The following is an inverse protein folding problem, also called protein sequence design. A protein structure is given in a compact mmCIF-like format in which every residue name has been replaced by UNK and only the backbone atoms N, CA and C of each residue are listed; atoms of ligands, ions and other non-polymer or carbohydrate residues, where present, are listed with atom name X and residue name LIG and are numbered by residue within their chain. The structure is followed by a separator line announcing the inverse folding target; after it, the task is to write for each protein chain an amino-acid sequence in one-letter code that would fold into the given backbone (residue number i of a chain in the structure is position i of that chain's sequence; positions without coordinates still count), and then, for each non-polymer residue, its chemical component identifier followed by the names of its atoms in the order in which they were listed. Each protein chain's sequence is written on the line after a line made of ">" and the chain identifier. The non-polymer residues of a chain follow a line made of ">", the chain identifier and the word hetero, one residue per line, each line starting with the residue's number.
data_IF_587976725757
#
_entry.id   IF_587976725757
#
_cell.length_a   1.000
_cell.length_b   1.000
_cell.length_c   1.000
_cell.angle_alpha   90.00
_cell.angle_beta   90.00
_cell.angle_gamma   90.00
#
_symmetry.space_group_name_H-M   'P 1'
#
loop_
_entity.id
_entity.type
_entity.pdbx_description
1 polymer ?
#
# COMPACT_ATOMS: atom_id res chain seq x y z
N UNK A 1 -21.43 13.74 -4.65
CA UNK A 1 -20.57 12.63 -4.97
C UNK A 1 -21.52 12.41 -6.31
N UNK A 2 -22.55 12.35 -6.22
CA UNK A 2 -24.39 11.86 -7.48
C UNK A 2 -24.16 12.93 -8.57
N UNK A 3 -23.70 14.31 -7.70
CA UNK A 3 -24.52 15.09 -9.33
C UNK A 3 -23.64 15.99 -10.07
N UNK A 4 -21.99 15.77 -9.49
CA UNK A 4 -20.91 16.43 -10.33
C UNK A 4 -20.64 15.49 -11.13
N UNK A 5 -19.90 16.02 -12.66
CA UNK A 5 -19.30 15.14 -13.67
C UNK A 5 -18.37 14.62 -12.96
N UNK A 6 -18.31 12.99 -13.72
CA UNK A 6 -17.34 11.57 -13.23
C UNK A 6 -16.16 11.83 -13.38
N UNK A 7 -15.75 12.33 -14.63
CA UNK A 7 -14.18 13.12 -14.63
C UNK A 7 -13.23 13.72 -13.67
N UNK A 8 -14.06 15.20 -13.82
CA UNK A 8 -13.23 16.15 -12.85
C UNK A 8 -13.57 15.87 -11.27
N UNK A 9 -14.64 15.20 -10.86
CA UNK A 9 -15.33 14.37 -9.37
C UNK A 9 -13.68 13.44 -9.40
N UNK A 10 -13.69 12.53 -10.53
CA UNK A 10 -12.40 11.40 -9.72
C UNK A 10 -11.12 12.04 -9.97
N UNK A 11 -10.47 13.29 -10.75
CA UNK A 11 -9.47 13.50 -10.64
C UNK A 11 -9.36 14.62 -9.20
N UNK A 12 -10.83 15.03 -9.08
CA UNK A 12 -10.59 15.79 -7.38
C UNK A 12 -10.33 14.70 -6.34
N UNK A 13 -10.66 13.83 -6.56
CA UNK A 13 -10.46 12.67 -5.49
C UNK A 13 -9.04 12.10 -5.99
N UNK A 14 -8.54 11.20 -6.84
CA UNK A 14 -7.37 10.85 -7.72
C UNK A 14 -5.82 11.38 -7.46
N UNK A 15 -6.28 12.68 -8.00
CA UNK A 15 -4.81 13.45 -7.55
C UNK A 15 -4.12 13.93 -6.35
N UNK A 16 -5.13 14.10 -5.30
CA UNK A 16 -4.37 14.44 -4.03
C UNK A 16 -4.39 13.16 -3.49
N UNK A 17 -4.39 11.96 -4.17
CA UNK A 17 -4.00 10.90 -3.35
C UNK A 17 -2.63 10.38 -3.99
N UNK A 18 -2.82 10.47 -5.37
CA UNK A 18 -1.06 10.42 -6.31
C UNK A 18 -0.48 11.28 -5.56
N UNK A 19 -0.40 12.39 -5.00
CA UNK A 19 0.41 13.37 -4.57
C UNK A 19 0.60 13.55 -3.18
N UNK A 20 -0.17 12.20 -2.30
CA UNK A 20 0.26 11.80 -1.03
C UNK A 20 0.89 10.76 -1.28
N UNK A 21 1.07 9.88 -2.25
CA UNK A 21 2.12 8.55 -2.61
C UNK A 21 3.42 9.10 -2.68
N UNK A 22 3.16 10.18 -4.05
CA UNK A 22 4.58 10.09 -4.16
C UNK A 22 5.53 11.09 -2.88
N UNK A 23 4.54 11.97 -2.42
CA UNK A 23 5.63 12.69 -0.94
C UNK A 23 5.80 11.25 0.24
N UNK A 24 4.71 10.41 0.45
CA UNK A 24 5.14 9.18 0.92
C UNK A 24 6.68 8.59 0.54
N UNK A 25 6.80 8.31 -0.97
CA UNK A 25 7.79 7.46 -1.11
C UNK A 25 8.75 8.39 -1.62
N UNK A 26 8.98 9.58 -1.36
CA UNK A 26 10.32 10.33 -1.13
C UNK A 26 10.63 10.47 0.48
N UNK A 27 9.58 10.44 1.04
CA UNK A 27 9.63 10.65 2.73
C UNK A 27 10.44 9.35 3.02
N UNK A 28 9.98 8.12 2.80
CA UNK A 28 10.71 6.70 2.92
C UNK A 28 12.25 6.02 2.17
N UNK A 29 12.81 7.60 1.37
CA UNK A 29 13.60 7.28 0.54
C UNK A 29 14.35 8.64 1.68
N UNK A 30 14.14 9.63 2.01
CA UNK A 30 14.90 10.20 2.75
C UNK A 30 14.87 9.96 4.71
N UNK A 31 14.03 9.13 5.01
CA UNK A 31 14.41 8.17 5.84
C UNK A 31 15.45 7.67 6.28
N UNK A 32 15.25 6.50 5.06
CA UNK A 32 16.43 5.58 4.86
C UNK A 32 17.88 6.15 4.51
N UNK A 33 17.66 7.68 3.96
CA UNK A 33 19.45 7.87 3.99
C UNK A 33 19.50 8.72 5.44
N UNK A 34 19.07 9.05 5.88
CA UNK A 34 19.41 9.39 7.04
C UNK A 34 19.80 8.15 8.19
N UNK A 35 18.91 7.41 8.58
CA UNK A 35 20.02 6.31 9.03
C UNK A 35 20.79 4.98 8.72
N UNK A 36 21.11 5.64 7.09
CA UNK A 36 22.66 4.88 6.33
C UNK A 36 23.70 5.72 7.00
N UNK A 37 23.25 6.78 7.02
CA UNK A 37 24.70 7.65 7.98
C UNK A 37 24.99 7.55 9.08
N UNK A 38 23.95 6.45 9.85
CA UNK A 38 23.79 6.26 11.43
C UNK A 38 25.71 5.43 11.05
N UNK A 39 25.28 4.01 11.05
CA UNK A 39 26.16 2.82 10.46
C UNK A 39 25.36 2.07 9.98
N UNK A 40 26.20 0.79 9.25
CA UNK A 40 26.12 -0.30 8.39
C UNK A 40 24.85 -0.98 9.68
N UNK A 41 25.76 -1.46 10.76
CA UNK A 41 24.52 -1.87 12.45
C UNK A 41 23.07 -1.29 12.07
N UNK A 42 22.97 0.02 12.07
CA UNK A 42 21.62 0.51 12.07
C UNK A 42 21.05 0.15 11.05
N UNK A 43 21.31 0.09 9.65
CA UNK A 43 20.60 0.33 8.60
C UNK A 43 19.85 -1.63 8.26
N UNK A 44 21.12 -2.58 8.49
CA UNK A 44 20.96 -3.72 8.82
C UNK A 44 19.69 -4.22 9.93
N UNK A 45 19.62 -3.24 10.95
CA UNK A 45 19.00 -3.81 12.32
C UNK A 45 17.12 -2.94 11.91
N UNK A 46 17.34 -1.88 11.27
CA UNK A 46 16.04 -1.19 10.46
C UNK A 46 15.38 -2.23 8.98
N UNK A 47 16.16 -3.26 8.60
CA UNK A 47 15.87 -3.86 7.44
C UNK A 47 15.28 -5.08 7.74
N UNK A 48 16.01 -5.63 9.26
CA UNK A 48 15.67 -6.67 9.93
C UNK A 48 14.17 -6.50 10.58
N UNK A 49 14.12 -5.42 11.17
CA UNK A 49 12.09 -4.79 11.74
C UNK A 49 11.36 -5.06 10.90
N UNK A 50 11.86 -4.28 9.46
CA UNK A 50 10.71 -3.90 8.36
C UNK A 50 9.87 -4.90 8.33
N UNK A 51 9.96 -5.59 7.88
CA UNK A 51 8.76 -7.11 7.90
C UNK A 51 7.85 -7.30 8.65
N UNK A 52 8.01 -7.09 9.90
CA UNK A 52 6.73 -7.15 10.86
C UNK A 52 6.04 -5.35 11.09
N UNK A 53 6.95 -4.64 10.68
CA UNK A 53 6.51 -3.13 10.59
C UNK A 53 5.50 -3.20 9.34
N UNK A 54 6.11 -3.68 7.95
CA UNK A 54 5.02 -4.01 6.37
C UNK A 54 3.91 -4.66 6.99
N UNK A 55 3.89 -5.44 8.14
CA UNK A 55 2.69 -6.53 8.37
C UNK A 55 1.53 -5.67 8.91
N UNK A 56 1.99 -4.81 9.74
CA UNK A 56 1.19 -3.93 10.79
C UNK A 56 0.77 -3.11 9.67
N UNK A 57 1.26 -2.81 8.94
CA UNK A 57 1.20 -1.39 8.17
C UNK A 57 0.31 -1.92 6.90
N UNK A 58 0.13 -3.26 6.93
CA UNK A 58 -0.91 -4.23 5.97
C UNK A 58 -1.83 -4.37 6.25
N UNK A 59 -1.97 -4.67 7.99
CA UNK A 59 -3.40 -4.66 8.92
C UNK A 59 -4.02 -3.65 8.75
N UNK A 60 -3.35 -2.58 9.01
CA UNK A 60 -4.25 -1.07 8.82
C UNK A 60 -4.76 -0.41 7.98
N UNK A 61 -4.09 -0.77 6.88
CA UNK A 61 -4.50 -0.06 5.44
C UNK A 61 -5.23 -1.19 4.72
N UNK A 62 -5.32 -2.48 5.22
CA UNK A 62 -6.22 -3.59 4.31
C UNK A 62 -7.50 -3.27 5.04
N UNK A 63 -7.70 -3.33 6.91
CA UNK A 63 -8.58 -2.78 7.20
C UNK A 63 -9.35 -1.43 7.49
N UNK A 64 -8.42 -0.75 6.80
CA UNK A 64 -8.94 0.59 6.80
C UNK A 64 -9.78 0.89 5.15
N UNK A 65 -9.47 -0.22 4.18
CA UNK A 65 -9.66 -0.37 2.66
C UNK A 65 -11.57 -0.92 3.05
N UNK A 66 -11.69 -1.88 4.60
CA UNK A 66 -13.08 -2.21 4.55
C UNK A 66 -13.97 -0.94 4.89
N UNK A 67 -13.31 -0.18 6.21
CA UNK A 67 -13.74 0.83 6.68
C UNK A 67 -14.55 2.16 5.68
N UNK A 68 -13.20 2.08 4.12
CA UNK A 68 -13.93 3.59 3.31
C UNK A 68 -14.90 2.81 2.55
N UNK A 69 -14.82 1.33 2.30
CA UNK A 69 -15.72 0.88 1.23
C UNK A 69 -17.45 0.63 2.42
N UNK A 70 -17.68 0.12 3.22
CA UNK A 70 -18.56 0.14 3.85
C UNK A 70 -19.21 1.47 4.56
N UNK A 71 -18.61 2.67 4.89
CA UNK A 71 -19.10 3.77 4.92
C UNK A 71 -19.71 4.40 4.03
N UNK A 72 -18.63 4.88 2.43
CA UNK A 72 -19.40 4.94 1.30
C UNK A 72 -20.43 4.33 1.05
N UNK A 73 -20.62 3.45 0.91
CA UNK A 73 -21.77 2.38 0.90
C UNK A 73 -23.11 2.77 1.28
N UNK A 74 -22.62 2.76 2.59
CA UNK A 74 -24.15 3.08 3.92
C UNK A 74 -24.47 4.73 3.28
N UNK A 75 -23.54 5.76 3.12
CA UNK A 75 -23.66 7.44 3.03
C UNK A 75 -24.17 7.44 1.80
N UNK A 76 -23.95 6.42 0.27
CA UNK A 76 -24.42 6.33 -0.65
C UNK A 76 -26.15 5.61 -0.82
N UNK A 77 -26.27 4.98 0.00
CA UNK A 77 -27.67 4.59 0.32
C UNK A 77 -28.86 5.08 1.04
N UNK A 78 -27.67 6.33 2.09
CA UNK A 78 -28.82 7.35 2.86
C UNK A 78 -28.68 6.87 4.12
N UNK A 79 -28.20 5.83 4.54
CA UNK A 79 -28.15 4.68 5.62
C UNK A 79 -26.59 6.08 6.75
N UNK A 80 -27.57 7.23 6.54
CA UNK A 80 -26.15 8.17 8.06
C UNK A 80 -25.68 7.12 9.06
N UNK A 81 -26.78 6.22 10.43
CA UNK A 81 -26.16 5.83 11.31
C UNK A 81 -25.49 4.71 10.96
N UNK A 82 -25.97 3.75 10.09
CA UNK A 82 -25.04 2.54 9.68
C UNK A 82 -24.14 3.41 9.51
N UNK A 83 -23.60 4.00 8.57
CA UNK A 83 -22.53 5.17 8.61
C UNK A 83 -21.46 5.61 9.41
N UNK A 84 -22.16 5.87 10.28
CA UNK A 84 -21.55 6.43 11.87
C UNK A 84 -21.39 4.98 12.90
N UNK A 85 -22.12 4.33 12.60
CA UNK A 85 -21.40 3.01 13.02
C UNK A 85 -20.32 2.20 12.57
N UNK A 86 -20.70 1.75 11.45
CA UNK A 86 -19.15 1.60 10.63
C UNK A 86 -17.79 2.35 10.66
N UNK A 87 -17.63 3.47 10.70
CA UNK A 87 -17.21 4.87 11.22
C UNK A 87 -16.54 4.89 12.56
N UNK A 88 -17.26 4.20 13.69
CA UNK A 88 -17.04 4.47 15.29
C UNK A 88 -16.51 2.94 15.05
N UNK A 89 -17.28 1.44 14.65
CA UNK A 89 -16.86 0.20 14.59
C UNK A 89 -14.96 -0.07 14.25
N UNK A 90 -15.33 0.64 12.95
CA UNK A 90 -13.89 0.67 12.05
C UNK A 90 -12.59 1.41 13.05
N UNK A 91 -13.03 2.43 13.45
CA UNK A 91 -11.91 2.84 14.26
C UNK A 91 -11.70 2.37 15.78
N UNK A 92 -13.07 1.81 16.31
CA UNK A 92 -12.35 0.84 17.80
C UNK A 92 -11.63 -0.07 17.47
N UNK A 93 -11.81 -1.12 16.46
CA UNK A 93 -11.38 -1.85 15.80
C UNK A 93 -9.83 -1.67 15.63
N UNK A 94 -9.72 -0.37 14.80
CA UNK A 94 -7.87 0.05 14.40
C UNK A 94 -7.34 -0.17 15.54
N UNK A 95 -8.10 0.98 16.65
CA UNK A 95 -7.39 0.96 18.03
C UNK A 95 -6.77 -0.20 18.42
N UNK A 96 -7.87 -1.41 18.66
CA UNK A 96 -7.80 -3.12 19.24
C UNK A 96 -6.54 -3.59 18.56
N UNK A 97 -6.44 -3.45 16.84
CA UNK A 97 -5.73 -3.85 16.45
C UNK A 97 -4.15 -3.25 16.78
N UNK A 98 -4.31 -1.58 16.86
CA UNK A 98 -3.05 -1.63 17.16
C UNK A 98 -2.43 -2.08 18.25
N UNK A 99 -3.30 -1.44 19.33
CA UNK A 99 -3.11 -2.36 20.50
C UNK A 99 -2.44 -3.47 20.70
N UNK A 100 -3.09 -4.84 20.38
CA UNK A 100 -2.59 -6.04 20.13
C UNK A 100 -1.20 -6.05 19.13
N UNK A 101 -1.46 -5.84 18.10
CA UNK A 101 -0.48 -5.71 17.17
C UNK A 101 0.67 -4.88 17.97
N UNK A 102 1.28 -3.74 18.44
CA UNK A 102 2.00 -3.44 19.68
C UNK A 102 2.44 -4.40 19.98
N UNK A 103 1.44 -5.22 21.18
CA UNK A 103 1.84 -5.56 22.49
C UNK A 103 2.93 -6.43 21.76
N UNK A 104 1.64 -7.63 20.52
CA UNK A 104 2.16 -9.44 19.97
C UNK A 104 3.99 -8.94 19.25
N UNK A 105 4.14 -7.56 18.10
CA UNK A 105 5.33 -7.44 18.01
C UNK A 105 6.23 -6.96 18.67
N UNK A 106 6.28 -6.07 20.06
CA UNK A 106 7.21 -5.47 21.21
C UNK A 106 7.30 -7.29 21.54
N UNK A 107 6.72 -8.46 21.82
CA UNK A 107 6.73 -9.05 22.68
C UNK A 107 7.80 -10.24 21.66
N UNK A 108 7.54 -10.46 20.85
CA UNK A 108 8.04 -11.69 19.32
C UNK A 108 9.56 -10.93 19.09
N UNK A 109 9.55 -9.69 19.52
CA UNK A 109 11.13 -9.34 18.44
C UNK A 109 12.47 -9.66 18.80
N UNK A 110 12.71 -9.83 20.01
CA UNK A 110 13.31 -10.28 20.66
C UNK A 110 14.02 -12.13 20.33
N UNK A 111 12.84 -12.62 19.96
CA UNK A 111 13.06 -14.18 20.12
C UNK A 111 13.20 -14.05 18.26
N UNK A 112 12.44 -13.28 17.21
CA UNK A 112 12.71 -12.69 16.06
C UNK A 112 14.15 -12.18 15.57
N UNK A 113 14.50 -10.85 16.12
CA UNK A 113 15.83 -10.86 15.64
C UNK A 113 16.58 -11.90 16.28
N UNK A 114 16.89 -12.23 17.05
CA UNK A 114 17.74 -13.06 17.49
C UNK A 114 18.14 -14.45 16.31
N UNK A 115 17.12 -14.79 15.88
CA UNK A 115 16.96 -15.85 14.53
C UNK A 115 17.98 -15.83 13.51
N UNK A 116 18.04 -14.03 13.01
CA UNK A 116 18.51 -13.61 12.14
C UNK A 116 20.03 -13.21 12.08
N UNK A 117 20.36 -12.50 13.16
CA UNK A 117 21.33 -11.93 13.34
C UNK A 117 22.23 -12.69 15.25
N UNK A 118 23.62 -12.60 15.45
CA UNK A 118 24.34 -12.45 16.37
C UNK A 118 24.68 -11.71 16.41
N UNK A 119 25.25 -10.48 15.69
CA UNK A 119 25.50 -9.36 16.24
C UNK A 119 24.82 -8.49 17.21
N UNK A 120 25.76 -8.24 18.29
CA UNK A 120 25.02 -7.91 20.06
C UNK A 120 24.34 -6.09 19.65
N UNK A 121 25.20 -5.43 18.71
CA UNK A 121 25.17 -4.19 17.64
C UNK A 121 23.94 -4.09 17.03
N UNK A 122 23.49 -4.72 16.35
CA UNK A 122 22.17 -4.59 15.28
C UNK A 122 21.03 -5.31 16.37
N UNK A 123 21.39 -6.55 16.82
CA UNK A 123 19.97 -6.84 18.00
C UNK A 123 19.95 -5.75 18.64
N UNK A 124 20.52 -5.14 19.79
CA UNK A 124 20.42 -3.71 20.41
C UNK A 124 19.33 -3.10 19.67
N UNK A 125 20.07 -2.15 18.60
CA UNK A 125 19.40 -1.47 17.22
C UNK A 125 18.21 -1.62 16.94
N UNK A 126 18.12 -2.77 17.00
CA UNK A 126 16.40 -3.23 16.35
C UNK A 126 15.90 -3.24 17.41
N UNK A 127 15.93 -4.07 18.65
CA UNK A 127 15.40 -3.89 19.50
C UNK A 127 14.72 -2.71 20.19
N UNK A 128 15.83 -1.29 20.14
CA UNK A 128 15.56 -0.33 20.58
C UNK A 128 14.44 0.41 19.29
N UNK A 129 14.70 0.33 18.11
CA UNK A 129 13.77 0.65 16.94
C UNK A 129 12.72 0.50 17.16
N UNK A 130 12.27 -0.91 17.47
CA UNK A 130 10.77 -1.46 17.36
C UNK A 130 10.00 -1.40 18.25
N UNK A 131 10.89 -1.06 19.67
CA UNK A 131 10.80 -1.03 21.42
C UNK A 131 9.68 0.76 20.62
N UNK A 132 10.26 1.50 20.03
CA UNK A 132 9.38 2.72 19.44
C UNK A 132 8.60 2.71 18.69
N UNK A 133 8.84 2.53 17.53
CA UNK A 133 7.99 2.12 16.69
C UNK A 133 6.90 1.95 16.47
N UNK A 134 6.93 0.09 17.40
CA UNK A 134 5.79 -0.65 17.27
C UNK A 134 4.88 0.50 18.59
N UNK A 135 5.67 0.67 19.86
CA UNK A 135 4.54 1.55 20.62
C UNK A 135 3.67 2.82 20.25
N UNK A 136 4.43 3.26 18.59
CA UNK A 136 3.34 4.32 17.98
C UNK A 136 2.00 3.50 17.07
N UNK A 137 2.00 2.34 17.21
CA UNK A 137 1.52 1.53 15.83
C UNK A 137 -0.04 1.97 16.21
N UNK A 138 -0.15 1.81 17.81
CA UNK A 138 -2.16 2.62 17.68
C UNK A 138 -2.12 3.63 17.31
N UNK A 139 -1.20 4.42 17.06
CA UNK A 139 -1.33 6.01 16.67
C UNK A 139 -1.34 6.06 15.32
N UNK A 140 -0.77 5.06 14.99
CA UNK A 140 -0.31 5.01 13.25
C UNK A 140 -1.78 4.24 13.12
N UNK A 141 -2.48 3.36 13.54
CA UNK A 141 -3.76 2.75 12.75
C UNK A 141 -4.81 3.71 13.42
N UNK A 142 -4.60 4.44 14.06
CA UNK A 142 -5.88 5.58 14.70
C UNK A 142 -5.95 7.03 13.02
N UNK A 143 -4.53 6.94 12.65
CA UNK A 143 -4.00 7.77 11.83
C UNK A 143 -4.41 7.20 10.22
N UNK A 144 -4.68 5.76 9.98
CA UNK A 144 -4.84 5.54 8.99
C UNK A 144 -6.56 5.17 9.11
N UNK A 145 -6.98 5.12 9.76
CA UNK A 145 -8.48 4.93 9.87
C UNK A 145 -9.48 6.48 9.62
N UNK A 146 -8.69 7.28 10.24
CA UNK A 146 -8.86 8.50 10.09
C UNK A 146 -9.04 8.68 8.57
N UNK A 147 -7.90 8.79 8.07
CA UNK A 147 -7.53 8.73 6.48
C UNK A 147 -8.38 8.11 5.47
N UNK A 148 -8.78 6.87 6.21
CA UNK A 148 -9.97 5.92 5.32
C UNK A 148 -11.23 6.39 5.29
N UNK A 149 -11.32 7.26 6.79
CA UNK A 149 -13.11 8.08 7.17
C UNK A 149 -13.09 9.22 6.00
N UNK A 150 -12.35 9.92 5.77
CA UNK A 150 -11.93 11.09 5.61
C UNK A 150 -11.96 10.64 4.09
N UNK A 151 -11.18 10.15 3.36
CA UNK A 151 -11.77 9.63 1.97
C UNK A 151 -13.01 8.59 1.67
N UNK A 152 -13.68 8.25 2.54
CA UNK A 152 -15.10 7.52 2.19
C UNK A 152 -16.26 8.79 2.39
N UNK A 153 -15.75 9.95 2.54
CA UNK A 153 -16.67 11.15 2.29
C UNK A 153 -16.27 12.31 1.35
N UNK A 154 -14.75 11.58 0.76
CA UNK A 154 -14.90 12.93 -0.41
C UNK A 154 -13.70 13.50 -0.01
N UNK A 155 -12.89 13.80 1.63
CA UNK A 155 -12.05 14.77 1.80
C UNK A 155 -10.71 14.58 1.51
N UNK A 156 -10.45 14.13 0.52
CA UNK A 156 -9.25 13.49 -0.21
C UNK A 156 -7.77 14.73 0.45
N UNK A 157 -8.29 16.25 -0.13
CA UNK A 157 -7.38 17.02 0.57
C UNK A 157 -6.99 17.13 1.87
N UNK A 158 -7.97 16.60 2.86
CA UNK A 158 -7.74 16.54 4.17
C UNK A 158 -6.58 15.52 4.08
N UNK A 159 -6.70 14.42 3.82
CA UNK A 159 -5.67 13.24 3.57
C UNK A 159 -3.81 13.57 3.11
N UNK A 160 -4.35 14.48 2.31
CA UNK A 160 -2.98 14.60 1.16
C UNK A 160 -2.25 15.06 2.27
N UNK A 161 -3.05 16.45 3.31
CA UNK A 161 -2.36 17.27 3.86
C UNK A 161 -1.84 16.81 5.34
N UNK A 162 -2.44 15.98 5.77
CA UNK A 162 -2.25 15.08 6.96
C UNK A 162 -1.33 14.42 6.84
N UNK A 163 -0.81 13.52 5.63
CA UNK A 163 0.44 13.20 4.71
C UNK A 163 1.14 13.63 4.68
N UNK A 164 1.10 15.07 4.33
CA UNK A 164 2.54 15.66 3.88
C UNK A 164 2.88 16.59 5.73
N UNK A 165 2.30 16.79 6.24
CA UNK A 165 2.23 17.03 7.53
C UNK A 165 3.43 16.32 8.08
N UNK A 166 2.64 15.33 8.19
CA UNK A 166 3.50 13.64 9.13
C UNK A 166 4.79 13.48 8.02
N UNK A 167 4.81 13.79 6.78
CA UNK A 167 6.23 13.43 6.62
C UNK A 167 6.61 14.45 6.44
N UNK A 168 6.89 15.43 6.66
CA UNK A 168 7.80 16.91 6.32
C UNK A 168 8.17 16.84 8.12
N UNK A 169 7.18 16.50 8.98
CA UNK A 169 7.57 16.47 10.02
C UNK A 169 8.49 15.18 10.46
N UNK A 170 8.38 14.71 10.14
CA UNK A 170 9.60 13.50 10.36
C UNK A 170 10.73 13.93 9.35
N UNK A 171 10.98 14.17 8.39
CA UNK A 171 12.33 14.73 7.43
C UNK A 171 12.87 16.06 8.41
N UNK A 172 12.38 16.77 9.05
CA UNK A 172 12.50 17.78 10.29
C UNK A 172 12.85 17.40 11.08
N UNK A 173 12.23 16.48 11.81
CA UNK A 173 12.97 15.15 13.18
C UNK A 173 14.02 14.19 13.15
N UNK A 174 14.38 13.81 11.88
CA UNK A 174 15.16 12.95 11.25
C UNK A 174 16.63 13.98 11.83
N UNK A 175 17.33 14.45 11.33
CA UNK A 175 18.66 14.79 11.52
C UNK A 175 18.39 15.55 13.41
N UNK A 176 17.57 15.69 13.31
CA UNK A 176 17.20 16.58 14.78
C UNK A 176 17.37 15.89 15.71
N UNK A 177 16.89 15.13 15.83
CA UNK A 177 16.79 13.41 17.00
C UNK A 177 18.02 12.69 16.39
N UNK A 178 18.44 11.84 14.91
CA UNK A 178 19.50 11.11 14.86
C UNK A 178 20.57 11.63 15.23
N UNK A 179 21.03 12.94 15.02
CA UNK A 179 22.61 13.65 14.74
C UNK A 179 22.71 14.35 16.07
N UNK A 180 21.62 14.79 16.86
CA UNK A 180 21.61 15.88 18.00
C UNK A 180 21.53 17.44 17.83
N UNK A 181 20.97 17.77 16.80
CA UNK A 181 20.77 19.13 16.23
C UNK A 181 20.35 20.18 17.06
N UNK A 182 20.86 21.15 17.69
CA UNK A 182 20.46 22.22 18.13
C UNK A 182 20.21 21.56 19.94
N UNK A 183 19.01 21.52 20.37
CA UNK A 183 18.69 21.92 21.82
C UNK A 183 18.69 20.02 22.15
N UNK A 184 17.77 19.37 20.95
CA UNK A 184 18.34 17.75 20.98
C UNK A 184 19.05 17.04 21.34
N UNK A 185 19.29 15.59 22.42
CA UNK A 185 20.36 14.64 22.17
C UNK A 185 20.42 14.31 20.60
N UNK A 186 21.53 13.33 20.53
CA UNK A 186 22.21 12.80 19.20
C UNK A 186 21.74 10.89 20.13
N UNK A 187 19.95 10.39 19.22
CA UNK A 187 19.78 9.51 19.73
C UNK A 187 20.08 8.08 18.40
N UNK A 188 20.52 8.59 17.42
CA UNK A 188 20.96 7.36 16.42
C UNK A 188 19.55 7.27 16.07
N UNK A 189 19.84 5.54 16.18
CA UNK A 189 18.46 4.84 15.79
C UNK A 189 17.11 4.80 16.56
N UNK A 190 17.61 5.37 17.65
CA UNK A 190 16.10 5.75 18.35
C UNK A 190 15.71 6.84 18.17
N UNK A 191 16.07 7.98 17.58
CA UNK A 191 15.88 9.67 16.85
C UNK A 191 14.99 8.99 15.61
N UNK A 192 15.43 8.08 14.67
CA UNK A 192 14.87 7.90 13.63
C UNK A 192 13.21 7.02 14.25
N UNK A 193 13.25 5.93 15.20
CA UNK A 193 12.39 5.49 15.18
C UNK A 193 11.27 6.84 16.02
N UNK A 194 11.32 7.60 16.65
CA UNK A 194 11.40 8.72 17.08
C UNK A 194 10.29 9.34 16.39
N UNK A 195 10.98 9.89 15.34
CA UNK A 195 10.54 11.03 14.44
C UNK A 195 9.75 10.31 13.96
N UNK A 196 9.63 9.21 13.38
CA UNK A 196 8.67 8.41 12.53
C UNK A 196 7.23 8.49 13.63
N UNK A 197 7.25 8.16 14.83
CA UNK A 197 5.96 8.23 15.45
C UNK A 197 5.31 9.36 15.70
N UNK A 198 6.33 10.48 16.19
CA UNK A 198 5.98 11.64 16.05
C UNK A 198 5.42 12.09 14.67
N UNK A 199 5.96 12.00 13.43
CA UNK A 199 5.44 12.55 12.23
C UNK A 199 3.72 12.05 12.34
N UNK A 200 3.88 10.18 12.53
CA UNK A 200 2.40 9.66 12.57
C UNK A 200 1.41 10.45 13.44
N UNK A 201 1.61 11.18 14.72
CA UNK A 201 0.88 11.40 15.71
C UNK A 201 0.69 13.13 15.23
N UNK A 202 1.83 13.62 14.20
CA UNK A 202 1.38 15.30 13.70
C UNK A 202 0.18 15.03 12.71
N UNK A 203 0.38 13.28 11.84
CA UNK A 203 -0.74 13.22 10.57
C UNK A 203 -2.17 13.52 11.64
N UNK A 204 -2.49 12.42 12.67
CA UNK A 204 -3.35 12.39 13.24
C UNK A 204 -3.70 13.27 14.06
N UNK A 205 -3.09 14.29 14.44
CA UNK A 205 -3.06 15.60 14.72
C UNK A 205 -4.00 16.43 14.06
N UNK A 206 -3.66 16.34 12.61
CA UNK A 206 -4.47 17.38 11.79
C UNK A 206 -5.84 16.62 11.48
N UNK A 207 -5.68 15.39 11.35
CA UNK A 207 -7.32 14.23 11.73
C UNK A 207 -8.28 14.99 12.93
N UNK A 208 -7.71 14.94 13.77
CA UNK A 208 -8.38 15.45 15.18
C UNK A 208 -9.06 17.01 14.84
N UNK A 209 -7.78 18.01 14.78
CA UNK A 209 -8.33 19.14 14.54
C UNK A 209 -9.04 19.26 13.55
N UNK A 210 -9.11 18.78 11.93
CA UNK A 210 -10.48 18.51 11.27
C UNK A 210 -11.69 18.48 11.60
N UNK A 211 -11.60 16.91 11.73
CA UNK A 211 -12.82 16.20 12.33
C UNK A 211 -13.12 17.35 13.24
N UNK A 212 -12.64 17.92 14.71
CA UNK A 212 -13.40 18.41 15.45
C UNK A 212 -13.52 19.73 14.99
N UNK A 213 -13.17 20.95 13.95
CA UNK A 213 -13.43 21.94 13.21
C UNK A 213 -14.47 22.10 12.09
N UNK A 214 -14.63 20.77 11.85
CA UNK A 214 -15.35 20.72 10.25
C UNK A 214 -17.01 20.00 10.79
N UNK A 215 -18.09 19.90 9.74
CA UNK A 215 -18.95 19.19 10.10
C UNK A 215 -18.69 18.07 8.71
N UNK A 216 -19.08 16.81 8.99
CA UNK A 216 -18.93 15.65 8.22
C UNK A 216 -19.67 14.75 8.15
N UNK A 217 -19.75 14.05 6.73
CA UNK A 217 -21.73 13.36 6.99
C UNK A 217 -21.45 12.55 7.53
N UNK A 218 -20.89 11.93 8.57
CA UNK A 218 -20.15 10.97 9.57
C UNK A 218 -19.23 11.09 10.70
N UNK A 219 -20.15 10.74 11.93
CA UNK A 219 -19.74 11.15 13.20
C UNK A 219 -19.25 9.53 13.40
N UNK A 220 -17.88 9.42 14.87
CA UNK A 220 -18.01 9.04 15.38
C UNK A 220 -18.38 9.16 16.82
N UNK A 221 -19.43 8.23 17.54
CA UNK A 221 -20.57 8.20 18.68
C UNK A 221 -20.30 7.37 19.32
N UNK A 222 -20.06 7.69 20.71
CA UNK A 222 -20.57 6.70 22.02
C UNK A 222 -21.93 5.42 21.97
N UNK A 223 -22.77 5.89 21.42
CA UNK A 223 -24.39 4.94 20.97
C UNK A 223 -23.83 4.07 20.12
N UNK A 224 -22.86 4.15 19.28
CA UNK A 224 -22.51 3.51 18.13
C UNK A 224 -21.57 2.24 18.36
N UNK A 225 -21.58 1.99 19.98
CA UNK A 225 -20.03 1.31 20.08
C UNK A 225 -20.94 -0.19 20.30
N UNK A 226 -22.29 -0.15 20.69
CA UNK A 226 -22.62 -1.71 20.70
C UNK A 226 -22.42 -2.49 19.23
N UNK A 227 -21.90 -3.46 19.49
CA UNK A 227 -21.47 -4.56 18.49
C UNK A 227 -22.62 -5.23 17.94
N UNK A 228 -22.54 -4.59 16.49
CA UNK A 228 -23.54 -5.39 15.23
C UNK A 228 -22.37 -6.53 14.49
N UNK A 229 -23.52 -7.68 15.08
CA UNK A 229 -22.65 -8.96 14.04
C UNK A 229 -22.55 -9.10 12.38
N UNK A 230 -23.65 -7.99 12.56
CA UNK A 230 -23.92 -8.37 10.57
C UNK A 230 -22.43 -7.05 9.81
N UNK A 231 -22.79 -5.64 10.09
CA UNK A 231 -22.00 -4.85 10.13
C UNK A 231 -20.40 -5.03 10.40
N UNK A 232 -20.47 -6.09 12.10
CA UNK A 232 -18.76 -6.35 11.66
C UNK A 232 -18.12 -7.13 10.96
N UNK A 233 -19.28 -8.38 10.79
CA UNK A 233 -18.46 -9.20 9.69
C UNK A 233 -18.51 -8.83 8.30
N UNK A 234 -19.57 -7.83 8.01
CA UNK A 234 -19.68 -7.45 6.94
C UNK A 234 -18.08 -6.38 6.34
N UNK A 235 -17.35 -5.48 7.71
CA UNK A 235 -16.06 -4.59 7.59
C UNK A 235 -15.37 -5.78 7.63
N UNK A 236 -14.95 -7.08 8.60
CA UNK A 236 -13.85 -7.97 8.45
C UNK A 236 -14.04 -8.96 7.07
N UNK A 237 -14.82 -8.36 6.23
CA UNK A 237 -15.04 -9.60 4.97
C UNK A 237 -14.85 -8.73 3.87
N UNK A 238 -14.50 -7.50 4.14
CA UNK A 238 -13.37 -6.82 3.34
C UNK A 238 -12.25 -6.46 3.41
N UNK A 239 -12.15 -6.15 4.60
CA UNK A 239 -10.48 -6.12 5.50
C UNK A 239 -9.85 -6.86 5.28
N UNK A 240 -10.41 -8.02 5.86
CA UNK A 240 -9.04 -9.43 5.61
C UNK A 240 -8.63 -9.70 4.36
N UNK A 241 -9.62 -9.77 3.25
CA UNK A 241 -8.80 -9.97 1.64
C UNK A 241 -8.01 -9.03 1.40
N UNK A 242 -8.40 -7.88 1.67
CA UNK A 242 -7.30 -6.33 1.59
C UNK A 242 -6.04 -6.46 2.00
N UNK A 243 -5.84 -7.07 3.47
CA UNK A 243 -4.58 -7.51 4.47
C UNK A 243 -4.09 -8.46 3.52
N UNK A 244 -4.60 -9.48 2.75
CA UNK A 244 -4.34 -10.90 2.23
C UNK A 244 -3.28 -9.64 0.86
N UNK A 245 -4.62 -9.53 0.01
CA UNK A 245 -4.00 -8.88 -1.15
C UNK A 245 -2.90 -7.86 -0.88
N UNK A 246 -2.68 -7.17 -0.23
CA UNK A 246 -1.35 -6.38 0.37
C UNK A 246 0.20 -7.03 0.60
N UNK A 247 -0.09 -8.60 1.24
CA UNK A 247 0.75 -9.86 1.69
C UNK A 247 1.32 -10.32 0.75
N UNK A 248 0.21 -10.50 -0.61
CA UNK A 248 0.96 -11.39 -1.22
C UNK A 248 1.64 -11.08 -2.46
N UNK A 249 2.04 -10.25 -3.11
CA UNK A 249 3.36 -9.50 -3.44
C UNK A 249 4.55 -10.10 -2.82
N UNK A 250 4.50 -10.15 -1.60
CA UNK A 250 5.71 -10.48 -0.94
C UNK A 250 6.27 -11.79 -1.05
N UNK A 251 5.14 -12.90 -0.93
CA UNK A 251 5.49 -14.12 -1.26
C UNK A 251 5.78 -14.66 -2.62
N UNK A 252 5.17 -13.75 -3.68
CA UNK A 252 5.30 -13.84 -5.29
C UNK A 252 7.39 -13.80 -4.81
N UNK A 253 7.63 -12.19 -4.39
CA UNK A 253 9.01 -12.00 -4.43
C UNK A 253 10.00 -13.12 -3.62
N UNK A 254 9.99 -13.26 -2.39
CA UNK A 254 10.27 -14.94 -2.23
C UNK A 254 10.60 -16.08 -2.99
N UNK A 255 9.81 -16.75 -3.69
CA UNK A 255 9.17 -17.44 -4.79
C UNK A 255 10.10 -17.37 -5.95
N UNK A 256 9.68 -15.65 -6.67
CA UNK A 256 10.55 -15.49 -7.79
C UNK A 256 12.21 -15.24 -7.29
N UNK A 257 12.65 -15.12 -6.31
CA UNK A 257 14.33 -15.23 -5.77
C UNK A 257 14.45 -16.10 -5.66
N UNK A 258 14.06 -17.50 -5.23
CA UNK A 258 14.31 -18.95 -4.96
C UNK A 258 14.71 -19.30 -6.12
N UNK A 259 13.07 -19.00 -7.63
CA UNK A 259 13.99 -19.56 -8.57
C UNK A 259 15.23 -19.01 -9.66
N UNK A 260 15.18 -17.85 -8.99
CA UNK A 260 16.29 -17.01 -9.98
C UNK A 260 17.69 -17.32 -9.23
N UNK A 261 17.79 -17.43 -7.95
CA UNK A 261 19.35 -17.59 -7.27
C UNK A 261 19.70 -18.72 -7.77
N UNK A 262 18.95 -19.78 -8.18
CA UNK A 262 19.85 -21.01 -8.64
C UNK A 262 20.85 -20.86 -10.02
N UNK A 263 19.74 -19.94 -10.80
CA UNK A 263 21.24 -19.58 -12.14
C UNK A 263 22.28 -18.50 -11.86
N UNK A 264 21.81 -17.15 -11.10
CA UNK A 264 23.07 -16.25 -10.82
C UNK A 264 22.46 -15.41 -10.19
N UNK A 265 23.25 -14.52 -9.05
CA UNK A 265 22.56 -13.81 -7.99
C UNK A 265 22.49 -12.16 -8.70
N UNK A 266 23.01 -12.17 -10.43
CA UNK A 266 22.45 -10.98 -10.89
C UNK A 266 21.35 -11.16 -11.39
N UNK A 267 20.84 -12.18 -11.41
CA UNK A 267 19.42 -12.35 -11.80
C UNK A 267 18.16 -12.04 -10.87
N UNK A 268 18.85 -11.94 -9.04
CA UNK A 268 18.14 -11.93 -7.93
C UNK A 268 18.53 -10.47 -8.19
N UNK A 269 19.38 -9.23 -7.93
CA UNK A 269 19.60 -7.93 -8.23
C UNK A 269 18.40 -7.55 -9.58
N UNK A 270 18.56 -8.07 -10.33
CA UNK A 270 17.26 -7.35 -11.56
C UNK A 270 16.20 -7.32 -11.30
N UNK A 271 15.63 -8.56 -10.70
CA UNK A 271 14.16 -8.64 -9.95
C UNK A 271 13.99 -8.00 -8.94
N UNK A 272 15.09 -7.50 -7.96
CA UNK A 272 14.56 -6.21 -6.75
C UNK A 272 14.74 -4.77 -7.74
N UNK A 273 15.59 -4.56 -8.72
CA UNK A 273 15.44 -3.20 -9.45
C UNK A 273 13.97 -2.95 -10.29
N UNK A 274 14.13 -4.65 -10.58
CA UNK A 274 12.51 -4.24 -11.48
C UNK A 274 11.60 -3.70 -10.61
N UNK A 275 11.36 -4.41 -9.42
CA UNK A 275 10.37 -4.48 -8.08
C UNK A 275 10.49 -2.93 -7.60
N UNK A 276 11.66 -2.14 -7.58
CA UNK A 276 11.16 -0.86 -7.31
C UNK A 276 11.34 0.41 -8.11
N UNK A 277 11.62 -0.46 -9.86
CA UNK A 277 10.76 0.79 -10.72
C UNK A 277 9.42 0.43 -10.53
N UNK A 278 9.22 -0.60 -10.68
CA UNK A 278 7.45 -1.13 -10.88
C UNK A 278 6.80 -0.55 -9.75
N UNK A 279 7.41 0.01 -8.50
CA UNK A 279 6.67 0.78 -7.62
C UNK A 279 6.12 2.27 -7.84
N UNK A 280 7.58 3.28 -8.84
CA UNK A 280 7.10 4.18 -9.13
C UNK A 280 6.25 4.27 -10.23
N UNK A 281 6.39 3.26 -11.04
CA UNK A 281 5.32 3.52 -12.07
C UNK A 281 4.09 3.22 -11.98
N UNK A 282 3.76 2.64 -10.84
CA UNK A 282 2.75 1.66 -11.16
C UNK A 282 1.92 3.26 -10.00
N UNK A 283 2.79 3.34 -9.11
CA UNK A 283 2.20 4.68 -7.92
C UNK A 283 1.04 5.47 -8.52
N UNK A 284 0.91 6.11 -9.16
CA UNK A 284 -0.01 7.51 -10.10
C UNK A 284 -1.38 6.64 -10.46
N UNK A 285 -1.21 5.12 -11.10
CA UNK A 285 -2.44 4.40 -11.58
C UNK A 285 -3.22 4.10 -9.83
N UNK A 286 -1.80 3.40 -9.23
CA UNK A 286 -2.80 3.09 -8.06
C UNK A 286 -3.15 4.22 -6.88
N UNK A 287 -2.54 5.29 -7.26
CA UNK A 287 -3.64 6.44 -6.77
C UNK A 287 -4.91 6.45 -7.10
N UNK A 288 -5.04 6.80 -8.58
CA UNK A 288 -6.21 6.89 -8.98
C UNK A 288 -7.46 5.75 -8.73
N UNK A 289 -6.68 4.41 -8.78
CA UNK A 289 -7.96 3.27 -8.69
C UNK A 289 -7.99 3.39 -6.80
N UNK A 290 -7.01 4.19 -6.12
CA UNK A 290 -7.50 4.80 -4.19
C UNK A 290 -8.54 5.63 -4.42
N UNK A 291 -8.56 6.85 -5.23
CA UNK A 291 -9.43 7.58 -5.42
C UNK A 291 -11.22 7.14 -5.78
N UNK A 292 -10.98 6.30 -7.28
CA UNK A 292 -11.92 5.70 -7.17
C UNK A 292 -12.72 4.75 -6.72
N UNK A 293 -12.19 4.14 -5.26
CA UNK A 293 -12.99 3.27 -4.16
C UNK A 293 -13.66 4.05 -3.57
N UNK A 294 -14.06 5.21 -2.78
CA UNK A 294 -15.10 5.62 -2.05
C UNK A 294 -15.99 5.97 -3.40
N UNK A 295 -15.63 6.85 -4.19
CA UNK A 295 -16.90 7.18 -5.27
C UNK A 295 -17.65 5.99 -5.84
N UNK A 296 -17.08 4.77 -6.45
CA UNK A 296 -17.89 3.36 -6.47
C UNK A 296 -18.77 3.07 -5.53
N UNK A 297 -17.98 3.15 -4.64
CA UNK A 297 -19.11 2.41 -3.16
C UNK A 297 -20.16 3.41 -2.87
N UNK A 298 -19.97 4.86 -2.83
CA UNK A 298 -21.09 5.65 -2.61
C UNK A 298 -22.16 6.15 -4.09
N UNK A 299 -21.57 5.75 -5.26
CA UNK A 299 -22.09 5.51 -6.37
C UNK A 299 -23.53 4.04 -6.29
N UNK A 300 -22.46 3.03 -6.23
CA UNK A 300 -23.11 1.61 -5.96
C UNK A 300 -23.88 1.86 -4.81
N UNK A 301 -24.15 2.43 -3.75
CA UNK A 301 -24.89 2.34 -2.71
C UNK A 301 -25.99 3.14 -2.88
N UNK A 302 -25.76 4.32 -3.72
CA UNK A 302 -26.77 5.03 -4.18
C UNK A 302 -27.87 4.65 -5.20
N UNK A 303 -27.33 3.35 -5.87
CA UNK A 303 -28.64 3.25 -6.98
C UNK A 303 -27.66 3.27 -8.38
N UNK A 304 -26.86 4.15 -8.39
CA UNK A 304 -26.17 4.93 -9.66
C UNK A 304 -25.27 3.62 -10.84
N UNK A 305 -25.89 3.06 -11.14
CA UNK A 305 -24.97 1.60 -11.52
C UNK A 305 -24.37 2.72 -13.23
N UNK A 306 -24.80 3.25 -13.67
CA UNK A 306 -24.13 3.98 -14.72
C UNK A 306 -23.05 4.82 -14.51
N UNK A 307 -23.07 5.39 -13.72
CA UNK A 307 -22.25 6.39 -12.87
C UNK A 307 -20.72 5.15 -12.01
N UNK A 308 -21.47 4.24 -11.69
CA UNK A 308 -20.09 3.14 -11.36
C UNK A 308 -19.60 2.64 -12.47
N UNK A 309 -19.91 2.21 -13.70
CA UNK A 309 -19.80 2.09 -14.67
C UNK A 309 -18.49 2.92 -15.49
N UNK A 310 -18.98 4.39 -15.70
CA UNK A 310 -18.15 5.10 -16.16
C UNK A 310 -16.90 5.74 -15.01
N UNK A 311 -17.05 5.60 -14.03
CA UNK A 311 -16.02 6.13 -12.84
C UNK A 311 -15.01 4.43 -12.93
N UNK A 312 -15.36 3.14 -13.42
CA UNK A 312 -14.65 2.52 -13.54
C UNK A 312 -14.12 2.43 -14.86
N UNK A 313 -14.78 2.77 -16.00
CA UNK A 313 -14.15 3.19 -17.65
C UNK A 313 -13.03 4.01 -17.64
N UNK A 314 -13.45 5.84 -17.05
CA UNK A 314 -12.28 6.24 -16.52
C UNK A 314 -11.08 5.60 -15.73
N UNK A 315 -11.66 5.51 -14.65
CA UNK A 315 -10.33 4.75 -14.10
C UNK A 315 -9.57 4.04 -14.95
N UNK A 316 -9.84 3.04 -15.32
CA UNK A 316 -9.28 2.03 -16.46
C UNK A 316 -8.65 2.85 -17.89
N UNK A 317 -9.21 3.49 -18.29
CA UNK A 317 -8.53 4.41 -19.43
C UNK A 317 -7.12 4.87 -18.92
N UNK A 318 -7.08 5.79 -17.83
CA UNK A 318 -6.61 6.75 -17.28
C UNK A 318 -5.52 5.88 -17.01
N UNK A 319 -5.42 4.74 -16.18
CA UNK A 319 -4.45 3.80 -15.55
C UNK A 319 -3.84 2.64 -16.74
N UNK A 320 -4.89 2.46 -17.65
CA UNK A 320 -3.73 2.20 -19.34
C UNK A 320 -2.85 2.83 -20.24
N UNK A 321 -3.73 4.13 -19.99
CA UNK A 321 -2.77 5.81 -20.47
C UNK A 321 -1.51 5.81 -19.80
N UNK A 322 -1.30 5.55 -18.69
CA UNK A 322 -0.14 5.92 -17.76
C UNK A 322 0.67 4.23 -17.68
N UNK A 323 0.18 3.11 -17.47
CA UNK A 323 0.83 2.18 -17.59
C UNK A 323 1.38 2.03 -19.48
N UNK A 324 0.77 2.79 -20.53
CA UNK A 324 1.65 2.64 -21.64
C UNK A 324 2.69 3.48 -21.72
N UNK A 325 2.44 4.80 -20.92
CA UNK A 325 3.86 5.46 -21.07
C UNK A 325 4.93 5.03 -20.39
N UNK A 326 4.99 3.94 -18.98
CA UNK A 326 5.27 3.80 -18.11
C UNK A 326 6.40 2.21 -19.40
N UNK A 327 5.42 1.42 -20.06
CA UNK A 327 5.96 0.79 -20.88
C UNK A 327 6.82 1.20 -22.07
N UNK A 328 6.25 2.40 -22.83
CA UNK A 328 7.19 3.50 -23.78
C UNK A 328 8.62 3.72 -23.16
N UNK A 329 8.76 4.03 -21.73
CA UNK A 329 9.87 4.32 -20.96
C UNK A 329 10.61 3.16 -20.78
N UNK A 330 9.89 2.54 -20.22
CA UNK A 330 10.91 0.59 -19.97
C UNK A 330 11.18 -0.01 -21.11
N UNK A 331 10.58 0.48 -23.01
CA UNK A 331 11.45 -0.38 -23.92
C UNK A 331 12.48 0.87 -24.07
N UNK A 332 12.08 2.14 -24.43
CA UNK A 332 13.11 3.13 -24.84
C UNK A 332 14.64 3.73 -23.80
N UNK A 333 13.88 3.36 -22.67
CA UNK A 333 15.25 3.42 -21.57
C UNK A 333 15.72 2.54 -20.78
N UNK A 334 15.20 1.48 -21.38
CA UNK A 334 15.59 -0.15 -20.31
C UNK A 334 17.80 -0.04 -19.86
N UNK A 335 18.28 0.07 -20.33
CA UNK A 335 19.81 0.54 -20.12
C UNK A 335 19.85 1.14 -19.00
N UNK A 336 19.62 2.75 -19.55
CA UNK A 336 19.92 3.85 -18.58
C UNK A 336 19.18 3.74 -17.35
N UNK A 337 17.72 2.96 -17.48
CA UNK A 337 16.68 2.92 -16.12
C UNK A 337 17.68 1.74 -14.72
N UNK A 338 18.46 0.46 -15.99
CA UNK A 338 19.31 -0.23 -15.18
C UNK A 338 20.59 0.17 -14.30
N UNK A 339 21.09 0.78 -15.13
CA UNK A 339 22.60 1.97 -15.35
C UNK A 339 22.24 2.52 -13.38
N UNK A 340 21.15 3.39 -12.94
CA UNK A 340 21.14 4.08 -12.11
C UNK A 340 21.18 2.89 -11.03
N UNK A 341 20.50 1.80 -11.10
CA UNK A 341 20.86 0.93 -10.07
C UNK A 341 22.08 0.41 -9.74
N UNK A 342 22.96 -0.22 -10.91
CA UNK A 342 23.80 -0.87 -11.03
C UNK A 342 24.86 -0.84 -12.20
N UNK A 343 25.95 -0.59 -11.46
CA UNK A 343 27.16 -0.56 -12.80
C UNK A 343 27.86 -2.06 -13.26
N UNK A 344 27.41 -3.08 -12.62
CA UNK A 344 28.07 -4.76 -13.41
C UNK A 344 27.20 -4.34 -14.72
N UNK A 345 28.29 -4.58 -15.46
CA UNK A 345 27.56 -4.77 -17.19
C UNK A 345 26.27 -6.35 -17.31
N UNK A 346 26.93 -6.89 -17.00
CA UNK A 346 25.94 -8.95 -16.94
C UNK A 346 24.85 -8.48 -16.25
N UNK A 347 24.47 -7.74 -15.25
CA UNK A 347 23.41 -7.44 -14.85
C UNK A 347 22.52 -6.37 -14.97
N UNK A 348 23.31 -5.29 -16.31
CA UNK A 348 23.02 -4.12 -16.92
C UNK A 348 21.91 -4.60 -18.30
N UNK A 349 22.74 -5.70 -19.02
CA UNK A 349 22.50 -6.33 -19.94
C UNK A 349 20.96 -7.36 -20.03
N UNK A 350 21.39 -8.14 -18.79
CA UNK A 350 19.78 -9.21 -17.87
C UNK A 350 18.78 -8.27 -17.41
N UNK A 351 18.35 -6.88 -16.71
CA UNK A 351 17.95 -6.27 -16.25
C UNK A 351 17.32 -5.51 -17.39
N UNK A 352 18.25 -5.20 -19.01
CA UNK A 352 17.65 -4.78 -20.09
C UNK A 352 16.78 -5.61 -20.56
N UNK A 353 16.78 -7.13 -20.80
CA UNK A 353 15.90 -8.03 -21.63
C UNK A 353 14.84 -8.24 -20.50
N UNK A 354 14.74 -8.16 -18.92
CA UNK A 354 13.99 -8.23 -18.18
C UNK A 354 12.94 -7.02 -18.67
N UNK A 355 13.73 -5.84 -18.19
CA UNK A 355 12.05 -4.80 -18.24
C UNK A 355 11.86 -4.81 -19.90
N UNK A 356 12.40 -5.44 -20.44
CA UNK A 356 11.94 -5.07 -21.97
C UNK A 356 10.84 -5.87 -22.25
N UNK A 357 10.82 -6.84 -21.82
CA UNK A 357 9.77 -8.45 -21.74
C UNK A 357 8.65 -7.79 -20.52
N UNK A 358 9.15 -7.36 -19.78
CA UNK A 358 7.98 -7.40 -18.02
C UNK A 358 7.02 -6.22 -18.43
N UNK A 359 7.84 -5.40 -18.95
CA UNK A 359 6.89 -3.99 -19.67
C UNK A 359 5.44 -4.41 -20.43
N UNK A 360 5.76 -5.62 -21.05
CA UNK A 360 4.64 -5.87 -21.93
C UNK A 360 3.43 -6.03 -21.86
N UNK A 361 3.27 -6.60 -19.94
CA UNK A 361 2.20 -6.71 -19.32
C UNK A 361 1.32 -5.70 -18.80
N UNK A 362 2.32 -4.73 -18.63
CA UNK A 362 1.99 -3.17 -17.92
C UNK A 362 0.69 -3.07 -18.31
N UNK A 363 0.06 -2.50 -19.70
CA UNK A 363 -0.74 -2.17 -20.23
C UNK A 363 -1.96 -2.85 -19.76
N UNK A 364 -1.98 -4.29 -19.49
CA UNK A 364 -2.86 -5.25 -19.70
C UNK A 364 -3.39 -5.45 -18.20
N UNK A 365 -2.52 -5.14 -16.88
CA UNK A 365 -2.15 -5.22 -15.75
C UNK A 365 -3.47 -4.15 -14.89
N UNK A 366 -3.66 -3.60 -15.88
CA UNK A 366 -4.41 -2.00 -15.78
C UNK A 366 -5.70 -2.72 -15.54
N UNK A 367 -6.22 -3.58 -15.93
CA UNK A 367 -7.41 -4.48 -16.15
C UNK A 367 -7.88 -5.04 -14.75
N UNK A 368 -6.67 -5.87 -14.17
CA UNK A 368 -6.70 -6.66 -13.00
C UNK A 368 -6.83 -5.54 -11.75
N UNK A 369 -5.94 -4.57 -11.81
CA UNK A 369 -6.00 -3.29 -10.68
C UNK A 369 -6.92 -2.70 -10.64
N UNK A 370 -7.45 -2.01 -11.93
CA UNK A 370 -8.50 -1.24 -11.59
C UNK A 370 -10.11 -2.28 -11.42
N UNK A 371 -9.94 -3.59 -11.75
CA UNK A 371 -11.02 -4.21 -11.25
C UNK A 371 -11.09 -4.51 -9.57
N UNK A 372 -10.22 -4.65 -9.20
CA UNK A 372 -9.39 -5.50 -7.75
C UNK A 372 -9.97 -4.28 -6.88
N UNK A 373 -9.65 -2.70 -7.39
CA UNK A 373 -9.89 -1.67 -6.56
C UNK A 373 -11.35 -1.14 -6.65
N UNK A 374 -12.05 -1.74 -8.00
CA UNK A 374 -13.43 -1.25 -8.03
C UNK A 374 -14.15 -2.38 -7.09
N UNK A 375 -14.08 -3.71 -6.91
CA UNK A 375 -14.41 -4.35 -6.11
C UNK A 375 -14.83 -4.33 -4.88
N UNK A 376 -13.48 -3.60 -4.58
CA UNK A 376 -12.88 -3.32 -2.58
C UNK A 376 -13.70 -2.26 -2.62
N UNK A 377 -13.83 -0.93 -3.45
CA UNK A 377 -14.79 -0.01 -3.25
C UNK A 377 -16.52 -0.30 -3.27
N UNK A 378 -16.64 -1.42 -3.87
CA UNK A 378 -18.33 -1.96 -3.78
C UNK A 378 -18.41 -3.07 -2.36
N UNK A 379 -17.53 -2.82 -1.78
CA UNK A 379 -17.80 -3.70 -0.48
C UNK A 379 -17.65 -5.44 -1.08
N UNK A 380 -16.97 -5.65 -1.98
CA UNK A 380 -16.83 -7.23 -2.50
C UNK A 380 -15.17 -7.83 -2.48
N UNK A 381 -14.59 -7.38 -1.07
CA UNK A 381 -13.41 -7.96 -0.84
C UNK A 381 -12.81 -8.97 -1.59
N UNK A 382 -14.02 -10.38 -0.99
CA UNK A 382 -13.43 -11.32 -1.51
C UNK A 382 -13.18 -11.73 -2.62
N UNK A 383 -14.13 -11.52 -3.77
CA UNK A 383 -14.20 -11.19 -5.02
C UNK A 383 -12.71 -10.54 -5.61
N UNK A 384 -12.18 -9.40 -4.88
CA UNK A 384 -10.77 -8.98 -4.91
C UNK A 384 -9.69 -9.88 -5.01
N UNK A 385 -9.49 -10.62 -3.91
CA UNK A 385 -8.70 -11.59 -3.21
C UNK A 385 -8.75 -12.76 -4.43
N UNK A 386 -9.96 -13.40 -5.06
CA UNK A 386 -9.75 -14.09 -5.88
C UNK A 386 -8.90 -14.02 -7.06
N UNK A 387 -8.72 -12.67 -7.17
CA UNK A 387 -8.57 -11.85 -8.89
C UNK A 387 -6.89 -12.23 -8.31
N UNK A 388 -6.59 -11.29 -6.92
CA UNK A 388 -5.02 -11.62 -6.89
C UNK A 388 -4.59 -12.58 -6.73
N UNK A 389 -5.00 -13.96 -5.99
CA UNK A 389 -5.01 -15.04 -5.64
C UNK A 389 -4.60 -15.80 -6.85
N UNK A 390 -5.31 -15.67 -7.89
CA UNK A 390 -5.33 -16.18 -9.39
C UNK A 390 -4.02 -15.28 -9.98
N UNK A 391 -3.53 -14.16 -9.63
CA UNK A 391 -2.66 -13.63 -10.01
C UNK A 391 -1.63 -13.44 -9.50
N UNK A 392 -1.27 -13.96 -8.29
CA UNK A 392 0.17 -13.87 -7.73
C UNK A 392 0.37 -15.35 -7.21
N UNK A 393 -0.30 -16.30 -7.41
CA UNK A 393 -0.31 -17.63 -6.67
C UNK A 393 -0.16 -18.35 -7.88
N UNK A 394 -1.61 -18.61 -8.52
CA UNK A 394 -2.06 -19.49 -9.57
C UNK A 394 -1.46 -19.35 -10.79
N UNK A 395 -1.55 -18.10 -11.27
CA UNK A 395 -0.79 -17.89 -12.81
C UNK A 395 0.90 -18.18 -12.79
N UNK A 396 1.45 -16.60 -11.71
CA UNK A 396 2.61 -16.14 -12.14
C UNK A 396 3.55 -17.51 -11.50
N UNK A 397 3.17 -18.07 -10.43
CA UNK A 397 4.23 -19.31 -9.90
C UNK A 397 4.09 -20.10 -10.45
N UNK A 398 3.15 -20.60 -11.41
CA UNK A 398 3.35 -21.88 -11.73
C UNK A 398 3.88 -21.55 -13.41
N UNK A 399 3.39 -20.38 -13.77
CA UNK A 399 3.90 -19.72 -15.46
C UNK A 399 5.34 -20.13 -15.23
N UNK A 400 5.86 -18.97 -13.99
CA UNK A 400 7.28 -18.96 -13.60
C UNK A 400 8.04 -20.64 -13.68
N UNK A 401 7.68 -21.09 -13.10
CA UNK A 401 7.99 -22.07 -12.41
C UNK A 401 8.36 -23.25 -13.87
N UNK A 402 7.31 -23.15 -14.75
CA UNK A 402 7.34 -24.25 -15.56
C UNK A 402 8.16 -23.99 -16.90
N UNK A 403 8.19 -22.07 -17.14
CA UNK A 403 8.79 -21.27 -17.98
C UNK A 403 10.24 -21.38 -17.71
N UNK A 404 10.38 -20.93 -16.61
CA UNK A 404 12.06 -21.16 -16.44
C UNK A 404 12.58 -22.38 -15.94
N UNK A 405 11.76 -23.95 -16.34
CA UNK A 405 12.71 -24.79 -16.52
C UNK A 405 13.23 -24.94 -18.07
N UNK A 406 12.05 -24.16 -18.80
CA UNK A 406 11.90 -24.74 -20.23
C UNK A 406 13.26 -23.56 -21.11
N UNK A 407 13.33 -22.23 -20.28
CA UNK A 407 14.00 -20.60 -21.22
C UNK A 407 15.09 -20.25 -19.91
N UNK A 408 15.03 -20.51 -19.26
CA UNK A 408 15.72 -19.89 -17.93
C UNK A 408 15.04 -19.19 -17.23
N UNK A 409 15.93 -18.26 -17.14
CA UNK A 409 15.39 -16.69 -16.20
C UNK A 409 14.49 -15.85 -17.41
N UNK A 410 14.75 -16.01 -18.33
CA UNK A 410 13.68 -15.35 -19.22
C UNK A 410 12.55 -15.92 -19.37
N UNK A 411 12.42 -17.34 -19.41
CA UNK A 411 11.28 -17.52 -19.16
C UNK A 411 10.26 -17.18 -17.85
N UNK A 412 11.01 -16.78 -16.56
CA UNK A 412 10.70 -16.05 -15.79
C UNK A 412 10.04 -14.81 -16.16
N UNK A 413 10.77 -14.13 -16.67
CA UNK A 413 10.59 -12.85 -17.10
C UNK A 413 8.92 -13.25 -18.28
N UNK A 414 9.30 -13.53 -19.14
CA UNK A 414 7.97 -14.33 -19.63
C UNK A 414 6.71 -14.33 -19.10
N UNK A 415 6.72 -15.20 -18.09
CA UNK A 415 6.04 -15.37 -16.84
C UNK A 415 5.11 -14.24 -16.61
N UNK A 416 5.69 -12.96 -16.78
CA UNK A 416 4.91 -11.48 -16.07
C UNK A 416 3.96 -11.18 -17.26
N UNK A 417 4.08 -11.29 -18.11
CA UNK A 417 3.31 -10.63 -19.41
C UNK A 417 2.14 -11.56 -19.30
N UNK A 418 2.62 -12.48 -19.55
CA UNK A 418 1.36 -14.17 -19.59
C UNK A 418 0.06 -14.30 -18.45
N UNK A 419 0.98 -14.31 -17.47
CA UNK A 419 0.20 -14.17 -16.14
C UNK A 419 -1.20 -12.73 -16.06
N UNK A 420 -0.51 -11.60 -16.54
CA UNK A 420 -1.49 -10.32 -17.11
C UNK A 420 -2.22 -10.48 -17.85
N UNK A 421 -2.31 -11.71 -19.12
CA UNK A 421 -3.46 -11.58 -20.13
C UNK A 421 -4.29 -12.53 -19.32
N UNK A 422 -4.01 -13.55 -18.41
CA UNK A 422 -5.01 -14.56 -17.71
C UNK A 422 -6.06 -14.14 -16.68
N UNK A 423 -4.70 -13.07 -16.12
CA UNK A 423 -5.50 -12.19 -14.87
C UNK A 423 -6.54 -11.21 -14.73
N UNK A 424 -6.30 -10.77 -16.09
CA UNK A 424 -7.09 -9.44 -17.34
C UNK A 424 -8.35 -10.17 -17.56
N UNK A 425 -8.30 -11.30 -17.91
CA UNK A 425 -9.80 -12.81 -18.20
C UNK A 425 -10.40 -12.89 -17.14
N UNK A 426 -10.05 -13.38 -16.06
CA UNK A 426 -10.32 -13.71 -14.89
C UNK A 426 -11.06 -11.84 -14.18
N UNK A 427 -10.40 -11.09 -14.26
CA UNK A 427 -10.70 -10.06 -13.41
C UNK A 427 -11.84 -9.32 -14.37
N UNK A 428 -12.29 -9.45 -15.25
CA UNK A 428 -13.25 -9.23 -16.34
C UNK A 428 -14.65 -9.99 -16.29
N UNK A 429 -14.29 -11.02 -15.87
CA UNK A 429 -15.08 -12.09 -15.46
C UNK A 429 -16.11 -11.70 -14.33
N UNK A 430 -14.98 -11.41 -13.13
CA UNK A 430 -15.67 -11.36 -11.80
C UNK A 430 -16.18 -10.00 -11.34
N UNK A 431 -15.28 -9.02 -11.79
CA UNK A 431 -16.08 -7.71 -12.52
C UNK A 431 -17.65 -7.65 -12.81
N UNK A 432 -17.23 -8.14 -14.33
CA UNK A 432 -18.90 -8.69 -14.65
C UNK A 432 -19.97 -9.13 -13.73
N UNK A 433 -19.71 -10.12 -13.47
CA UNK A 433 -20.61 -11.33 -12.56
C UNK A 433 -21.16 -10.45 -11.81
N UNK A 434 -20.20 -8.97 -10.76
CA UNK A 434 -20.20 -8.60 -9.65
C UNK A 434 -21.17 -7.21 -9.69
N UNK A 435 -21.03 -6.76 -10.54
CA UNK A 435 -21.57 -5.13 -11.15
C UNK A 435 -22.75 -5.54 -11.58
#
# INVERSE_FOLDING_TARGET
>A
MKERPVFPLLMSMALPNVISMLVNSLYNIVDSLFVARINESAMTALSLVFPVQNLLNAIAIGFGIGINALVALCLGAGEHEKADQAATHGMAFSLLHGILGSAIAIAIMPSFLGRFTTDAEVLSMGLTYSRIVFGFATVNMASLAFEKIFQSVGRMKVTMVALIVGCVGNIILDPLLIFGIGPFPAMGIAGAALATGIGQALSTGVYLVVYASTELPVRLRRACLKLDKELDTRLYSIGIPAILNLALPSLLVTFLNSLLAAFSGSYVVVLGIYYKLQTFLYLPANGIVQGMRPLIGYNYGAGEHKRVRQLYQITLILSAAIMAAGTLGCLAASEPLMRLFTSTPETVEAGKIALRIICLGFVISAISTTSSGALEGLGKGTQSLVISLCRYIVFIMLLAWVLCRQFGPVGVWNAFWATEVLSAIVSLIVYKKSV
#
